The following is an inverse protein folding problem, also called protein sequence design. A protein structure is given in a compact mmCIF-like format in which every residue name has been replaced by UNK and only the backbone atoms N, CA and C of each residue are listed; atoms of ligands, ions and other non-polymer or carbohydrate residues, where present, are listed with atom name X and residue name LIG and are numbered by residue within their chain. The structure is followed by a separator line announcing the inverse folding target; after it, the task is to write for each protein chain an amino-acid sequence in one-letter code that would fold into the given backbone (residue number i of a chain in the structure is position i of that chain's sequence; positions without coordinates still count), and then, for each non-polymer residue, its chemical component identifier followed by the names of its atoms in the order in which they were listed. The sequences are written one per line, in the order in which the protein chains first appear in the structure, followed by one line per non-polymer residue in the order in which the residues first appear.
data_IF_887082407579
#
_entry.id   IF_887082407579
#
_cell.length_a   1.000
_cell.length_b   1.000
_cell.length_c   1.000
_cell.angle_alpha   90.00
_cell.angle_beta   90.00
_cell.angle_gamma   90.00
#
_symmetry.space_group_name_H-M   'P 1'
#
loop_
_entity.id
_entity.type
_entity.pdbx_description
1 polymer ?
#
# COMPACT_ATOMS: atom_id res chain seq x y z
N UNK A 1 -41.28 6.04 46.94
CA UNK A 1 -40.11 5.27 46.54
C UNK A 1 -38.65 6.05 46.66
N UNK A 2 -38.48 6.02 47.95
CA UNK A 2 -37.11 6.94 48.52
C UNK A 2 -35.56 5.27 48.62
N UNK A 3 -34.81 5.71 47.66
CA UNK A 3 -33.47 4.84 47.18
C UNK A 3 -32.38 5.55 47.60
N UNK A 4 -32.11 5.27 49.11
CA UNK A 4 -30.90 5.45 50.07
C UNK A 4 -30.01 4.74 49.31
N UNK A 5 -28.85 5.70 49.44
CA UNK A 5 -27.59 4.89 49.01
C UNK A 5 -26.70 5.08 50.21
N UNK A 6 -26.14 3.99 50.50
CA UNK A 6 -24.94 3.95 51.66
C UNK A 6 -23.75 3.89 50.90
N UNK A 7 -22.63 5.00 51.01
CA UNK A 7 -22.09 5.09 50.92
C UNK A 7 -21.00 4.53 51.99
N UNK A 8 -20.46 3.58 51.52
CA UNK A 8 -19.40 2.62 52.72
C UNK A 8 -18.14 2.73 52.51
N UNK A 9 -17.45 3.65 53.27
CA UNK A 9 -15.78 4.25 53.28
C UNK A 9 -15.06 2.92 53.40
N UNK A 10 -14.17 1.81 52.87
CA UNK A 10 -12.80 1.23 53.24
C UNK A 10 -12.04 1.92 53.48
N UNK A 11 -11.83 1.97 54.84
CA UNK A 11 -10.28 2.80 54.99
C UNK A 11 -8.82 1.29 54.54
N UNK A 12 -8.72 1.08 53.76
CA UNK A 12 -7.41 -0.18 54.15
C UNK A 12 -5.83 0.79 54.10
N UNK A 13 -5.46 -0.41 55.48
CA UNK A 13 -4.77 -0.09 56.10
C UNK A 13 -3.07 -0.81 55.35
N UNK A 14 -2.11 0.64 54.79
CA UNK A 14 -1.12 0.09 54.06
C UNK A 14 0.43 -0.68 54.18
N UNK A 15 0.71 -2.20 53.71
CA UNK A 15 1.70 -2.45 54.17
C UNK A 15 2.71 -2.08 53.05
N UNK A 16 3.62 -1.13 53.22
CA UNK A 16 4.55 -0.51 52.65
C UNK A 16 5.63 -1.75 52.20
N UNK A 17 5.57 -2.46 50.99
CA UNK A 17 6.28 -3.35 49.67
C UNK A 17 6.86 -2.47 49.36
N UNK A 18 8.31 -2.43 50.08
CA UNK A 18 9.25 -2.26 49.21
C UNK A 18 9.75 -2.71 47.49
N UNK A 19 8.97 -2.09 46.90
CA UNK A 19 8.99 -2.51 45.45
C UNK A 19 10.43 -2.33 44.79
N UNK A 20 11.31 -3.55 44.90
CA UNK A 20 12.38 -3.37 44.11
C UNK A 20 12.64 -3.70 42.89
N UNK A 21 12.83 -2.17 42.17
CA UNK A 21 12.47 -2.09 40.96
C UNK A 21 13.09 -2.99 39.67
N UNK A 22 12.36 -2.96 38.64
CA UNK A 22 12.76 -3.91 37.90
C UNK A 22 14.77 -3.90 37.77
N UNK A 23 14.97 -5.05 37.28
CA UNK A 23 16.22 -5.10 37.15
C UNK A 23 16.86 -3.94 35.61
N UNK A 24 17.33 -3.19 35.82
CA UNK A 24 18.22 -2.39 34.57
C UNK A 24 17.90 -3.23 33.19
N UNK A 25 17.56 -2.95 32.02
CA UNK A 25 17.73 -3.64 30.79
C UNK A 25 18.91 -4.30 30.55
N UNK A 26 19.27 -5.45 30.29
CA UNK A 26 20.50 -5.93 30.05
C UNK A 26 21.44 -5.25 28.73
N UNK A 27 22.51 -4.67 28.65
CA UNK A 27 22.85 -4.59 27.40
C UNK A 27 23.31 -5.01 26.28
N UNK A 28 22.10 -4.17 25.80
CA UNK A 28 22.27 -4.56 24.35
C UNK A 28 23.04 -4.73 23.23
N UNK A 29 23.84 -6.01 23.24
CA UNK A 29 24.73 -6.38 22.17
C UNK A 29 24.53 -6.34 21.15
N UNK A 30 24.67 -5.55 20.69
CA UNK A 30 24.99 -4.56 19.09
C UNK A 30 25.65 -5.65 18.32
N UNK A 31 25.37 -6.69 17.72
CA UNK A 31 26.21 -7.66 17.03
C UNK A 31 26.41 -6.93 15.84
N UNK A 32 27.98 -6.86 15.20
CA UNK A 32 27.90 -6.32 13.93
C UNK A 32 27.05 -6.20 13.10
N UNK A 33 26.33 -5.41 12.81
CA UNK A 33 25.12 -5.27 11.62
C UNK A 33 26.60 -5.64 10.45
N UNK A 34 26.42 -6.82 10.29
CA UNK A 34 27.14 -6.95 8.41
C UNK A 34 26.57 -6.22 7.30
N UNK A 35 27.16 -5.76 6.89
CA UNK A 35 26.97 -4.50 5.47
C UNK A 35 26.06 -5.71 4.71
N UNK A 36 25.08 -5.14 4.74
CA UNK A 36 23.94 -5.74 3.32
C UNK A 36 24.72 -5.78 2.31
N UNK A 37 25.14 -6.59 1.51
CA UNK A 37 26.02 -6.40 0.35
C UNK A 37 25.13 -5.31 -0.86
N UNK A 38 25.50 -4.58 -1.44
CA UNK A 38 24.51 -3.71 -2.13
C UNK A 38 23.42 -4.48 -3.22
N UNK A 39 22.40 -4.10 -2.69
CA UNK A 39 21.19 -4.54 -3.93
C UNK A 39 21.51 -4.05 -5.29
N UNK A 40 21.64 -5.25 -6.13
CA UNK A 40 21.48 -4.54 -7.44
C UNK A 40 20.57 -3.80 -7.61
N UNK A 41 21.16 -2.26 -8.17
CA UNK A 41 20.00 -1.33 -8.64
C UNK A 41 19.44 -1.53 -9.62
N UNK A 42 18.19 -1.79 -9.61
CA UNK A 42 17.21 -2.24 -11.53
C UNK A 42 17.79 -0.90 -12.20
N UNK A 43 17.13 -0.99 -13.39
CA UNK A 43 17.52 0.11 -14.47
C UNK A 43 16.22 -1.07 -15.33
N UNK A 44 14.81 -0.21 -15.23
CA UNK A 44 14.04 -0.16 -16.40
C UNK A 44 14.57 -0.27 -17.54
N UNK A 45 15.48 -1.19 -17.96
CA UNK A 45 16.32 -0.55 -19.60
C UNK A 45 15.56 -1.16 -20.31
N UNK A 46 14.91 -0.38 -21.36
CA UNK A 46 13.95 -0.72 -22.58
C UNK A 46 12.45 -0.85 -22.65
N UNK A 47 12.10 -0.24 -21.23
CA UNK A 47 10.76 0.51 -21.31
C UNK A 47 10.54 1.85 -21.20
N UNK A 48 11.09 1.97 -22.70
CA UNK A 48 10.42 3.38 -22.85
C UNK A 48 9.21 4.03 -22.26
N UNK A 49 9.39 4.97 -21.31
CA UNK A 49 8.64 5.97 -20.65
C UNK A 49 7.41 6.36 -22.07
N UNK A 50 6.02 5.74 -21.91
CA UNK A 50 5.10 6.27 -23.63
C UNK A 50 4.51 7.89 -22.40
N UNK A 51 4.40 8.55 -23.42
CA UNK A 51 4.38 10.03 -23.45
C UNK A 51 2.75 10.05 -22.69
N UNK A 52 2.72 10.70 -21.70
CA UNK A 52 0.71 10.94 -21.02
C UNK A 52 0.59 9.52 -20.57
N UNK A 53 1.42 8.47 -19.86
CA UNK A 53 1.15 7.02 -19.79
C UNK A 53 1.89 6.58 -18.15
N UNK A 54 1.40 6.11 -17.50
CA UNK A 54 1.60 5.77 -16.00
C UNK A 54 2.16 4.40 -16.82
N UNK A 55 3.58 4.14 -16.31
CA UNK A 55 3.81 2.43 -16.44
C UNK A 55 3.46 1.57 -14.87
N UNK A 56 3.17 0.39 -15.37
CA UNK A 56 2.72 -0.27 -13.87
C UNK A 56 2.95 -2.22 -14.36
N UNK A 57 3.85 -2.76 -13.46
CA UNK A 57 3.87 -4.01 -13.79
C UNK A 57 3.49 -4.90 -12.57
N UNK A 58 2.36 -5.92 -13.46
CA UNK A 58 1.49 -6.57 -12.96
C UNK A 58 2.28 -7.85 -12.51
N UNK A 59 2.98 -8.85 -11.55
CA UNK A 59 3.30 -9.92 -11.46
C UNK A 59 2.56 -11.31 -11.79
N UNK A 60 3.05 -12.23 -12.41
CA UNK A 60 2.63 -13.38 -12.81
C UNK A 60 1.40 -14.60 -11.75
N UNK A 61 1.96 -14.12 -10.52
CA UNK A 61 1.47 -14.85 -9.40
C UNK A 61 -0.16 -13.75 -9.02
N UNK A 62 -0.17 -12.85 -9.84
CA UNK A 62 -1.47 -12.32 -9.65
C UNK A 62 -2.26 -13.02 -10.98
N UNK A 63 -3.84 -13.67 -10.07
CA UNK A 63 -4.54 -14.21 -11.01
C UNK A 63 -5.85 -12.99 -11.54
N UNK A 64 -5.37 -12.24 -12.90
CA UNK A 64 -6.14 -11.62 -13.32
C UNK A 64 -7.84 -11.76 -13.50
N UNK A 65 -8.67 -12.75 -12.87
CA UNK A 65 -9.84 -13.19 -13.30
C UNK A 65 -10.41 -13.33 -11.84
N UNK A 66 -9.91 -13.06 -10.74
CA UNK A 66 -9.92 -13.00 -9.46
C UNK A 66 -9.07 -12.36 -8.97
N UNK A 67 -8.23 -11.72 -8.76
CA UNK A 67 -7.56 -10.61 -7.80
C UNK A 67 -7.94 -9.15 -8.30
N UNK A 68 -7.54 -9.32 -9.71
CA UNK A 68 -8.03 -7.98 -10.39
C UNK A 68 -9.30 -7.58 -11.19
N UNK A 69 -10.07 -6.62 -10.62
CA UNK A 69 -10.96 -5.94 -11.21
C UNK A 69 -10.52 -4.55 -11.52
N UNK A 70 -11.38 -4.30 -12.82
CA UNK A 70 -10.74 -2.89 -13.38
C UNK A 70 -12.20 -2.12 -13.45
N UNK A 71 -11.79 0.09 -13.47
CA UNK A 71 -13.24 0.31 -13.02
C UNK A 71 -14.00 -0.12 -14.00
N UNK A 72 -15.49 0.91 -13.67
CA UNK A 72 -16.60 0.22 -14.64
C UNK A 72 -16.86 1.23 -15.55
N UNK A 73 -16.34 2.37 -15.49
CA UNK A 73 -16.85 3.52 -16.05
C UNK A 73 -15.87 4.48 -16.64
N UNK A 74 -14.44 4.34 -16.63
CA UNK A 74 -13.81 4.91 -17.76
C UNK A 74 -14.50 5.18 -18.90
N UNK A 75 -14.19 6.45 -19.86
CA UNK A 75 -14.68 6.31 -20.85
C UNK A 75 -13.71 5.11 -22.06
N UNK A 76 -13.93 4.95 -22.93
CA UNK A 76 -13.93 3.45 -23.81
C UNK A 76 -12.23 4.05 -24.35
N UNK A 77 -11.73 5.16 -23.97
CA UNK A 77 -10.24 5.66 -24.11
C UNK A 77 -9.54 5.57 -23.01
N UNK A 78 -9.85 5.64 -21.65
CA UNK A 78 -9.16 5.35 -20.46
C UNK A 78 -9.21 3.66 -19.95
N UNK A 79 -10.54 3.16 -20.30
CA UNK A 79 -10.55 1.69 -20.48
C UNK A 79 -9.63 0.74 -20.76
N UNK A 80 -9.38 1.17 -21.81
CA UNK A 80 -7.41 0.59 -22.21
C UNK A 80 -6.68 0.66 -21.65
N UNK A 81 -5.95 -0.20 -20.83
CA UNK A 81 -4.74 -0.57 -20.80
C UNK A 81 -4.17 -0.70 -22.43
N UNK A 82 -3.50 0.18 -22.17
CA UNK A 82 -2.93 -0.04 -23.66
C UNK A 82 -2.53 -1.18 -24.00
N UNK A 83 -3.38 -1.96 -24.82
CA UNK A 83 -3.13 -3.57 -25.18
C UNK A 83 -1.96 -3.84 -26.35
N UNK A 84 -1.76 -2.41 -26.71
CA UNK A 84 -0.67 -2.34 -28.13
C UNK A 84 0.79 -2.44 -27.48
N UNK A 85 1.08 -1.60 -26.32
CA UNK A 85 2.37 -1.21 -25.41
C UNK A 85 2.01 -2.29 -24.15
N UNK A 86 1.45 -3.56 -24.07
CA UNK A 86 2.01 -4.40 -22.64
C UNK A 86 3.43 -4.74 -23.27
N UNK A 87 4.38 -4.49 -22.20
CA UNK A 87 5.76 -5.96 -22.80
C UNK A 87 5.38 -7.32 -21.71
N UNK A 88 5.70 -8.25 -22.28
CA UNK A 88 5.47 -9.47 -21.21
C UNK A 88 7.04 -9.44 -20.79
N UNK A 89 6.80 -9.91 -19.70
CA UNK A 89 8.25 -10.05 -19.02
C UNK A 89 7.99 -11.35 -18.34
N UNK A 90 9.17 -11.98 -18.13
CA UNK A 90 9.34 -13.19 -17.58
C UNK A 90 8.61 -13.62 -15.89
N UNK A 91 8.17 -12.51 -15.41
CA UNK A 91 7.36 -12.90 -14.21
C UNK A 91 6.47 -11.85 -13.86
N UNK A 92 5.90 -11.31 -15.49
CA UNK A 92 4.92 -11.09 -15.01
C UNK A 92 4.94 -9.94 -16.27
N UNK A 93 4.04 -8.60 -16.47
CA UNK A 93 3.84 -8.07 -17.45
C UNK A 93 3.61 -6.24 -17.01
N UNK A 94 4.47 -5.33 -17.96
CA UNK A 94 4.33 -4.14 -18.02
C UNK A 94 2.82 -3.60 -18.63
N UNK A 95 2.07 -2.75 -17.99
CA UNK A 95 0.87 -2.10 -18.46
C UNK A 95 0.73 -0.90 -18.64
N UNK A 96 0.24 -0.30 -19.29
CA UNK A 96 0.22 1.20 -19.61
C UNK A 96 -0.81 2.10 -19.45
N UNK A 97 -1.31 2.97 -18.32
CA UNK A 97 -2.36 3.31 -18.30
C UNK A 97 -2.20 5.08 -19.13
N UNK A 98 -3.50 5.86 -19.65
CA UNK A 98 -3.54 6.61 -19.81
C UNK A 98 -3.94 7.57 -18.94
N UNK A 99 -3.89 8.79 -18.68
CA UNK A 99 -4.12 9.50 -17.19
C UNK A 99 -5.38 9.68 -16.93
N UNK A 100 -6.09 9.38 -15.65
CA UNK A 100 -7.55 9.87 -15.15
C UNK A 100 -7.56 10.98 -14.52
N UNK A 101 -8.71 11.90 -14.03
CA UNK A 101 -9.30 12.39 -13.83
C UNK A 101 -8.04 12.87 -12.13
N UNK A 102 -8.56 14.01 -11.45
CA UNK A 102 -7.45 14.68 -11.31
C UNK A 102 -7.68 14.05 -9.52
N UNK A 103 -8.60 13.58 -9.07
CA UNK A 103 -9.30 13.44 -7.36
C UNK A 103 -9.45 11.96 -7.06
N UNK A 104 -9.32 11.46 -6.25
CA UNK A 104 -9.72 10.04 -5.79
C UNK A 104 -11.00 10.09 -5.64
N UNK A 105 -12.11 11.13 -5.06
CA UNK A 105 -13.65 11.27 -4.92
C UNK A 105 -13.80 10.87 -6.11
N UNK A 106 -13.29 11.76 -7.32
CA UNK A 106 -13.96 11.58 -8.67
C UNK A 106 -13.45 10.16 -9.31
N UNK A 107 -12.26 9.48 -9.30
CA UNK A 107 -12.01 8.18 -9.49
C UNK A 107 -12.70 7.41 -9.00
N UNK A 108 -12.96 6.99 -7.65
CA UNK A 108 -14.48 6.21 -6.67
C UNK A 108 -15.10 6.36 -7.21
N UNK A 109 -15.93 7.34 -7.43
CA UNK A 109 -17.44 7.80 -7.67
C UNK A 109 -17.12 7.65 -9.06
N UNK A 110 -16.96 7.23 -10.01
CA UNK A 110 -17.03 6.89 -11.24
C UNK A 110 -16.35 5.44 -11.91
N UNK A 111 -16.03 4.76 -10.41
CA UNK A 111 -15.21 3.63 -10.86
C UNK A 111 -13.68 3.91 -11.78
N UNK A 112 -12.91 4.44 -11.86
CA UNK A 112 -11.91 5.30 -12.57
C UNK A 112 -10.71 4.58 -12.06
N UNK A 113 -10.69 3.89 -11.46
CA UNK A 113 -9.76 3.00 -10.76
C UNK A 113 -9.05 1.93 -11.78
N UNK A 114 -7.86 2.23 -12.43
CA UNK A 114 -7.16 1.14 -13.50
C UNK A 114 -7.45 0.03 -12.82
N UNK A 115 -6.97 -0.41 -11.53
CA UNK A 115 -6.76 -1.57 -10.98
C UNK A 115 -7.27 -1.64 -9.55
N UNK A 116 -8.30 -2.61 -9.36
CA UNK A 116 -8.40 -2.93 -7.96
C UNK A 116 -7.75 -4.00 -7.29
N UNK A 117 -6.63 -4.49 -6.51
CA UNK A 117 -6.57 -5.31 -6.23
C UNK A 117 -7.07 -6.13 -5.16
N UNK A 118 -6.99 -7.22 -4.62
CA UNK A 118 -8.04 -7.81 -3.81
C UNK A 118 -6.84 -9.38 -3.42
N UNK A 119 -6.40 -9.82 -4.59
CA UNK A 119 -5.27 -10.89 -3.91
C UNK A 119 -6.06 -12.40 -3.74
N UNK A 120 -7.94 -12.37 -3.82
CA UNK A 120 -8.68 -13.36 -3.03
C UNK A 120 -8.27 -14.73 -3.66
N UNK A 121 -7.30 -14.57 -4.53
CA UNK A 121 -6.63 -16.03 -4.96
C UNK A 121 -6.16 -17.04 -3.86
N UNK A 122 -5.47 -16.54 -3.26
CA UNK A 122 -4.49 -16.66 -2.07
C UNK A 122 -5.30 -16.73 -1.02
N UNK A 123 -4.12 -17.94 0.01
CA UNK A 123 -4.91 -18.51 1.12
C UNK A 123 -4.97 -17.10 2.23
N UNK A 124 -4.00 -16.14 2.35
CA UNK A 124 -4.28 -14.93 3.09
C UNK A 124 -5.27 -13.69 2.02
N UNK A 125 -5.59 -13.86 1.68
CA UNK A 125 -6.20 -13.19 0.28
C UNK A 125 -5.96 -11.84 0.55
N UNK A 126 -6.05 -10.27 0.97
CA UNK A 126 -5.49 -9.09 0.81
C UNK A 126 -4.34 -8.78 1.82
N UNK A 127 -3.86 -9.90 2.60
CA UNK A 127 -2.76 -9.89 3.68
C UNK A 127 -1.45 -10.42 2.45
N UNK A 128 -2.08 -10.93 1.16
CA UNK A 128 -1.00 -10.82 0.85
C UNK A 128 -0.81 -10.06 -0.62
N UNK A 129 -1.22 -8.89 -0.42
CA UNK A 129 -1.00 -7.87 -1.44
C UNK A 129 0.54 -7.25 -1.03
N UNK A 130 1.20 -7.37 -2.07
CA UNK A 130 2.48 -6.97 -1.99
C UNK A 130 2.36 -5.62 -3.25
N UNK A 131 3.26 -4.65 -2.87
CA UNK A 131 3.61 -3.21 -3.98
C UNK A 131 4.66 -3.03 -3.85
N UNK A 132 5.38 -2.32 -5.17
CA UNK A 132 6.60 -1.77 -4.83
C UNK A 132 6.94 -0.25 -5.39
N UNK A 133 7.15 0.33 -4.78
CA UNK A 133 7.72 1.88 -4.67
C UNK A 133 8.78 2.38 -5.87
N UNK A 134 9.36 1.38 -5.61
CA UNK A 134 10.68 1.58 -6.24
C UNK A 134 10.93 -0.11 -6.40
N UNK A 135 12.44 -0.32 -6.88
CA UNK A 135 12.81 -1.99 -7.17
C UNK A 135 13.65 -2.72 -6.21
N UNK A 136 13.48 -2.49 -4.83
CA UNK A 136 13.98 -2.82 -4.00
C UNK A 136 13.04 -2.51 -2.33
N UNK A 137 12.28 -1.02 -2.70
CA UNK A 137 11.20 -1.23 -1.58
C UNK A 137 9.88 -1.19 -1.99
N UNK A 138 9.55 -2.65 -1.43
CA UNK A 138 8.20 -2.77 -1.04
C UNK A 138 7.09 -2.99 -0.03
N UNK A 139 6.29 -2.82 -0.10
CA UNK A 139 5.24 -2.95 1.12
C UNK A 139 3.71 -3.60 0.97
N UNK A 140 3.65 -4.39 2.39
CA UNK A 140 3.29 -5.18 2.86
C UNK A 140 2.15 -5.15 3.87
N UNK A 141 0.67 -4.94 3.71
CA UNK A 141 0.16 -4.64 5.24
C UNK A 141 0.15 -5.36 6.78
N UNK A 142 0.10 -4.74 7.52
CA UNK A 142 0.41 -4.99 8.82
C UNK A 142 -0.59 -5.96 9.48
N UNK A 143 -1.69 -5.95 8.69
CA UNK A 143 -3.02 -6.53 9.19
C UNK A 143 -4.14 -6.81 7.80
N UNK A 144 -5.18 -7.78 7.58
CA UNK A 144 -5.93 -7.65 6.98
C UNK A 144 -6.56 -6.09 6.26
N UNK A 145 -6.18 -5.53 4.73
CA UNK A 145 -7.20 -4.28 4.11
C UNK A 145 -8.03 -5.30 3.33
N UNK A 146 -8.89 -4.19 2.91
CA UNK A 146 -10.04 -4.92 1.81
C UNK A 146 -9.75 -4.41 0.30
N UNK A 147 -8.99 -3.90 0.35
CA UNK A 147 -8.41 -3.73 -1.35
C UNK A 147 -7.17 -2.43 -1.07
N UNK A 148 -6.56 -2.88 -2.75
CA UNK A 148 -5.58 -1.54 -3.12
C UNK A 148 -6.15 -1.44 -4.65
N UNK A 149 -6.68 0.04 -4.76
CA UNK A 149 -7.22 0.71 -5.55
C UNK A 149 -6.02 1.55 -6.43
N UNK A 150 -5.45 1.36 -7.41
CA UNK A 150 -4.38 1.90 -8.35
C UNK A 150 -4.97 3.21 -9.42
N UNK A 151 -4.73 4.30 -9.50
CA UNK A 151 -5.00 5.07 -10.51
C UNK A 151 -3.85 6.14 -11.39
N UNK A 152 -3.70 6.32 -12.57
CA UNK A 152 -2.51 7.13 -12.96
C UNK A 152 -2.92 8.45 -12.65
N UNK A 153 -2.17 9.12 -12.85
CA UNK A 153 -2.14 10.92 -12.33
C UNK A 153 -0.59 11.43 -13.01
N UNK A 154 -0.83 12.23 -13.78
CA UNK A 154 0.22 13.16 -14.51
C UNK A 154 0.26 14.18 -13.46
N UNK A 155 1.32 14.37 -12.78
CA UNK A 155 2.09 15.98 -12.27
C UNK A 155 2.38 17.10 -13.14
N UNK A 156 2.65 16.59 -13.91
CA UNK A 156 2.76 17.38 -15.52
C UNK A 156 2.53 16.39 -16.16
N UNK A 157 2.53 17.56 -17.55
CA UNK A 157 2.81 17.32 -19.18
C UNK A 157 3.52 15.86 -19.37
N UNK A 158 3.22 14.89 -19.71
CA UNK A 158 4.19 13.38 -20.24
C UNK A 158 4.32 13.22 -18.65
N UNK A 159 4.50 13.28 -17.81
CA UNK A 159 4.80 12.70 -16.40
C UNK A 159 3.98 12.26 -15.24
N UNK A 160 3.48 11.22 -15.97
CA UNK A 160 1.93 10.57 -15.26
C UNK A 160 2.92 9.44 -14.63
N UNK A 161 2.32 8.84 -13.22
CA UNK A 161 2.93 7.89 -12.19
C UNK A 161 1.33 7.21 -11.87
N UNK A 162 2.01 6.24 -11.69
CA UNK A 162 0.84 5.51 -11.01
C UNK A 162 1.02 5.47 -9.42
N UNK A 163 -0.45 6.02 -8.72
CA UNK A 163 -0.60 6.08 -7.41
C UNK A 163 -1.65 4.97 -6.79
N UNK A 164 -1.40 4.75 -5.56
CA UNK A 164 -1.83 3.69 -5.12
C UNK A 164 -2.92 4.67 -3.61
N UNK A 165 -4.21 3.82 -3.77
CA UNK A 165 -5.07 4.23 -2.35
C UNK A 165 -5.69 2.72 -2.25
N UNK A 166 -5.53 2.97 -0.60
CA UNK A 166 -5.51 1.52 0.02
C UNK A 166 -6.87 1.87 1.18
N UNK A 167 -7.91 0.56 1.22
CA UNK A 167 -9.59 0.58 1.59
C UNK A 167 -8.72 -0.51 3.08
N UNK A 168 -9.13 0.12 3.98
CA UNK A 168 -8.83 -1.07 4.69
C UNK A 168 -9.07 -0.46 6.10
N UNK A 169 -8.70 -0.78 7.77
CA UNK A 169 -8.92 -0.55 8.96
C UNK A 169 -7.95 0.65 9.18
N UNK A 170 -8.14 1.69 9.96
CA UNK A 170 -7.41 2.72 10.00
C UNK A 170 -6.13 2.34 11.26
N UNK A 171 -6.35 1.38 11.65
CA UNK A 171 -4.96 0.86 12.32
C UNK A 171 -4.07 -0.18 11.43
N UNK A 172 -3.94 -0.13 10.30
CA UNK A 172 -3.38 -0.87 9.31
C UNK A 172 -2.59 -0.10 8.67
N UNK A 173 -1.08 -0.27 8.54
CA UNK A 173 -0.41 0.30 7.80
C UNK A 173 0.08 -0.28 6.56
N UNK A 174 0.67 0.29 5.72
CA UNK A 174 2.25 -0.66 4.47
C UNK A 174 3.23 -0.46 5.40
N UNK A 175 3.91 -1.47 5.55
CA UNK A 175 4.86 -1.70 6.29
C UNK A 175 6.17 -2.19 5.21
N UNK A 176 7.12 -1.54 5.11
CA UNK A 176 8.30 -1.93 3.77
C UNK A 176 8.74 -3.14 4.54
N UNK A 177 9.17 -4.24 3.37
CA UNK A 177 9.16 -5.77 3.76
C UNK A 177 10.40 -6.15 3.76
N UNK A 178 11.40 -4.96 3.55
CA UNK A 178 12.98 -5.26 4.53
C UNK A 178 13.52 -4.25 5.60
N UNK A 179 12.52 -3.70 5.97
CA UNK A 179 11.99 -2.79 7.19
C UNK A 179 13.08 -1.58 7.43
N UNK A 180 13.48 -1.38 6.28
CA UNK A 180 14.22 -0.13 5.41
C UNK A 180 13.52 0.93 5.76
N UNK A 181 12.30 0.91 5.23
CA UNK A 181 11.00 2.60 4.47
C UNK A 181 10.27 2.42 5.54
N UNK A 182 9.56 3.66 5.27
CA UNK A 182 8.69 4.41 6.19
C UNK A 182 7.35 4.03 5.81
N UNK A 183 7.14 3.40 6.93
CA UNK A 183 5.23 2.68 7.40
C UNK A 183 4.67 3.96 6.73
N UNK A 184 3.59 3.61 5.66
CA UNK A 184 2.17 4.50 5.34
C UNK A 184 0.97 4.09 5.86
N UNK A 185 0.82 5.22 6.78
CA UNK A 185 -0.58 4.69 7.10
C UNK A 185 -1.74 4.84 6.42
N UNK A 186 -2.53 3.75 6.39
CA UNK A 186 -3.76 4.09 5.50
C UNK A 186 -4.76 5.08 5.76
N UNK A 187 -5.06 6.16 6.64
CA UNK A 187 -5.85 6.62 7.91
C UNK A 187 -4.91 8.22 6.92
N UNK A 188 -3.76 8.16 6.59
CA UNK A 188 -3.13 9.34 6.15
C UNK A 188 -3.69 9.94 4.99
N UNK A 189 -4.46 8.82 3.87
CA UNK A 189 -5.12 9.47 2.96
C UNK A 189 -5.97 10.13 3.25
N UNK A 190 -6.24 10.00 4.21
CA UNK A 190 -8.02 11.34 4.55
C UNK A 190 -7.52 12.62 4.82
N UNK A 191 -8.55 13.19 4.68
CA UNK A 191 -7.85 14.97 4.88
C UNK A 191 -8.13 15.12 6.75
N UNK A 192 -9.40 14.26 7.86
CA UNK A 192 -9.01 13.96 9.15
C UNK A 192 -9.44 12.89 9.40
N UNK A 193 -8.90 12.36 10.77
CA UNK A 193 -9.52 11.14 11.34
C UNK A 193 -11.30 11.21 11.32
N UNK A 194 -11.97 11.89 11.09
CA UNK A 194 -12.92 12.44 11.32
C UNK A 194 -13.71 12.40 9.97
N UNK A 195 -12.88 12.41 9.05
CA UNK A 195 -13.94 12.77 7.69
C UNK A 195 -12.93 11.54 6.49
N UNK A 196 -14.30 10.73 6.06
CA UNK A 196 -13.89 9.99 4.95
C UNK A 196 -13.44 10.47 3.64
N UNK A 197 -13.07 11.27 3.66
CA UNK A 197 -13.22 12.32 2.56
C UNK A 197 -11.78 12.16 2.25
N UNK A 198 -11.16 11.25 0.64
CA UNK A 198 -9.74 11.19 0.06
C UNK A 198 -9.14 12.74 -0.07
N UNK A 199 -7.69 12.86 0.24
CA UNK A 199 -7.13 13.78 0.03
C UNK A 199 -6.50 13.88 -1.62
N UNK A 200 -6.63 15.35 -2.15
CA UNK A 200 -6.18 14.83 -4.04
C UNK A 200 -4.94 14.83 -3.96
N UNK A 201 -4.52 13.71 -5.40
CA UNK A 201 -3.54 13.57 -5.92
C UNK A 201 -2.92 14.61 -5.85
N UNK A 202 -1.58 14.60 -5.95
CA UNK A 202 0.11 13.63 -5.52
C UNK A 202 -0.62 13.24 -3.86
N UNK A 203 -1.21 14.07 -3.33
CA UNK A 203 -1.20 13.77 -2.21
C UNK A 203 -0.17 13.57 -0.70
N UNK A 204 -0.59 12.82 0.09
CA UNK A 204 -0.07 11.69 0.78
C UNK A 204 0.48 10.26 0.28
N UNK A 205 -0.21 10.25 -0.96
CA UNK A 205 -0.79 8.93 -1.62
C UNK A 205 1.01 8.18 -2.53
N UNK A 206 1.49 7.12 -2.28
CA UNK A 206 2.30 6.28 -2.33
C UNK A 206 2.15 5.94 -3.96
N UNK A 207 3.49 6.53 -4.91
CA UNK A 207 3.69 6.18 -6.19
C UNK A 207 4.21 4.58 -6.23
N UNK A 208 3.74 4.06 -7.00
CA UNK A 208 3.84 2.83 -7.42
C UNK A 208 4.09 2.03 -8.47
N UNK A 209 5.24 1.41 -8.75
CA UNK A 209 6.05 0.83 -9.69
C UNK A 209 5.40 -0.82 -10.34
N UNK A 210 5.11 -1.31 -9.36
CA UNK A 210 4.81 -2.90 -9.47
C UNK A 210 3.70 -3.23 -8.43
N UNK A 211 3.16 -4.08 -8.40
CA UNK A 211 2.24 -4.98 -7.27
C UNK A 211 2.30 -6.74 -7.57
N UNK A 212 1.73 -7.88 -6.61
CA UNK A 212 1.57 -9.15 -6.77
C UNK A 212 0.74 -9.30 -5.79
N UNK A 213 0.71 -10.70 -5.69
CA UNK A 213 -0.10 -11.61 -4.31
C UNK A 213 0.36 -12.54 -4.05
N UNK A 214 1.01 -12.35 -2.79
CA UNK A 214 2.10 -13.00 -2.32
C UNK A 214 3.68 -12.76 -2.12
N UNK A 215 4.64 -13.22 -2.84
CA UNK A 215 5.67 -12.74 -2.10
C UNK A 215 6.07 -11.36 -3.58
N UNK A 216 6.53 -10.15 -2.99
CA UNK A 216 6.95 -9.33 -3.54
C UNK A 216 7.47 -8.99 -5.20
N UNK A 217 7.09 -8.60 -6.23
CA UNK A 217 7.71 -8.39 -7.23
C UNK A 217 9.13 -8.50 -7.34
N UNK A 218 10.21 -9.36 -7.88
CA UNK A 218 11.25 -8.95 -8.06
C UNK A 218 11.40 -8.03 -9.77
N UNK A 219 11.30 -7.26 -9.48
CA UNK A 219 11.38 -6.03 -10.80
C UNK A 219 12.25 -6.61 -11.60
N UNK A 220 12.39 -7.89 -12.51
CA UNK A 220 13.50 -8.27 -12.97
C UNK A 220 13.43 -7.39 -14.74
N UNK A 221 14.51 -7.78 -15.09
CA UNK A 221 14.54 -6.90 -16.32
C UNK A 221 13.92 -7.47 -17.60
N UNK A 222 12.88 -6.78 -17.69
CA UNK A 222 12.06 -6.45 -19.45
C UNK A 222 13.16 -5.80 -20.37
#
# INVERSE_FOLDING_TARGET
MIILFLVQSYISSGDACLALGPPPPAPINRGAIRPTPPQPRFIIKNVSPVKNRAGFFLASNVNRTKDVSFGFDMPPHSRRHDTRHKVICKDGEFLFYESGPVNWLAISSIGGQAIRLTCSSKPGGTEDICVCTAEDECYKPSEPIDNVELAPYCTKPQECDMYMFVSGPDSADMLATDGSGRSFAIKSQFESVLSDEPIDIPGPYMKIIGASCGECPKLDSC
#
